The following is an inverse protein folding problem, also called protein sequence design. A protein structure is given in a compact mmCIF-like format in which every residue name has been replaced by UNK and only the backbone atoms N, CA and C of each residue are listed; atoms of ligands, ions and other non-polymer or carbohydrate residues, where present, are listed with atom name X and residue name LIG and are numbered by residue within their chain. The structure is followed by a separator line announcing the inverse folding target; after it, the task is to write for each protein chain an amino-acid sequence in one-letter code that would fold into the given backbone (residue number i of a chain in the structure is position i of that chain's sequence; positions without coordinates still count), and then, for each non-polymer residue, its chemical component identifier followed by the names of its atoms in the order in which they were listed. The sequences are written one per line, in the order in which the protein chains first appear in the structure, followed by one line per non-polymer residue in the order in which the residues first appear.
data_IF_189638664480
#
_entry.id   IF_189638664480
#
_cell.length_a   1.000
_cell.length_b   1.000
_cell.length_c   1.000
_cell.angle_alpha   90.00
_cell.angle_beta   90.00
_cell.angle_gamma   90.00
#
_symmetry.space_group_name_H-M   'P 1'
#
loop_
_entity.id
_entity.type
_entity.pdbx_description
1 polymer ?
#
# COMPACT_ATOMS: atom_id res chain seq x y z
N UNK A 1 -20.70 -11.97 5.30
CA UNK A 1 -19.23 -11.84 4.70
C UNK A 1 -18.44 -13.40 4.71
N UNK A 2 -18.45 -13.91 3.63
CA UNK A 2 -17.45 -15.71 3.38
C UNK A 2 -16.16 -15.30 3.54
N UNK A 3 -15.42 -16.38 3.96
CA UNK A 3 -13.83 -16.78 3.37
C UNK A 3 -13.68 -17.88 2.99
N UNK A 4 -13.08 -18.03 1.92
CA UNK A 4 -12.46 -19.28 1.12
C UNK A 4 -11.10 -19.46 1.60
N UNK A 5 -10.31 -20.46 1.67
CA UNK A 5 -9.17 -20.86 2.04
C UNK A 5 -8.50 -21.84 1.12
N UNK A 6 -7.29 -21.56 0.99
CA UNK A 6 -6.63 -22.63 -0.13
C UNK A 6 -6.47 -24.01 0.97
N UNK A 7 -6.77 -25.06 0.28
CA UNK A 7 -6.85 -26.52 1.41
C UNK A 7 -5.35 -26.84 1.80
N UNK A 8 -4.54 -26.65 0.86
CA UNK A 8 -3.05 -26.99 0.92
C UNK A 8 -2.19 -26.00 1.90
N UNK A 9 -2.56 -24.98 1.88
CA UNK A 9 -1.70 -23.77 2.12
C UNK A 9 -2.05 -23.72 3.65
N UNK A 10 -3.75 -23.73 4.01
CA UNK A 10 -4.31 -22.83 5.16
C UNK A 10 -4.56 -21.04 4.50
N UNK A 11 -3.69 -20.64 3.07
CA UNK A 11 -3.92 -19.27 3.56
C UNK A 11 -5.60 -19.25 2.90
N UNK A 12 -5.59 -17.50 3.14
CA UNK A 12 -6.55 -16.77 2.75
C UNK A 12 -6.80 -16.65 1.04
N UNK A 13 -7.84 -17.30 0.49
CA UNK A 13 -7.58 -17.22 -1.04
C UNK A 13 -8.71 -16.37 -1.27
N UNK A 14 -9.76 -16.56 -0.90
CA UNK A 14 -11.18 -15.13 -1.08
C UNK A 14 -11.41 -14.31 -0.03
N UNK A 15 -11.79 -13.11 -0.18
CA UNK A 15 -12.99 -12.63 0.49
C UNK A 15 -14.36 -12.20 0.30
N UNK A 16 -15.17 -12.52 0.40
CA UNK A 16 -16.80 -12.15 -0.61
C UNK A 16 -17.64 -11.22 0.74
N UNK A 17 -18.07 -9.84 0.54
CA UNK A 17 -18.76 -9.37 0.95
C UNK A 17 -19.65 -8.61 0.26
N UNK A 18 -20.89 -8.74 0.90
CA UNK A 18 -22.25 -8.61 0.04
C UNK A 18 -23.72 -8.41 0.87
N UNK A 19 -24.96 -8.28 0.31
CA UNK A 19 -26.14 -8.47 0.61
C UNK A 19 -26.41 -9.17 -0.30
N UNK A 20 -27.35 -10.57 0.55
CA UNK A 20 -28.39 -11.37 0.43
C UNK A 20 -29.98 -10.59 -0.51
N UNK A 21 -29.72 -10.58 -1.62
CA UNK A 21 -31.05 -9.70 -1.90
C UNK A 21 -32.30 -10.42 -2.05
N UNK A 22 -32.19 -11.66 -1.65
CA UNK A 22 -33.48 -12.40 -2.04
C UNK A 22 -33.75 -13.85 -0.91
N UNK A 23 -34.35 -13.72 -0.02
CA UNK A 23 -33.97 -14.57 0.60
C UNK A 23 -34.49 -16.51 0.66
N UNK A 24 -35.22 -15.86 -0.95
CA UNK A 24 -35.99 -17.45 -1.49
C UNK A 24 -34.76 -17.84 -2.48
N UNK A 25 -33.87 -17.03 -2.78
CA UNK A 25 -32.68 -17.45 -4.02
C UNK A 25 -31.61 -17.29 -3.67
N UNK A 26 -30.81 -18.12 -3.06
CA UNK A 26 -29.75 -18.23 -2.52
C UNK A 26 -28.48 -18.72 -3.73
N UNK A 27 -29.28 -18.58 -4.98
CA UNK A 27 -28.17 -18.82 -6.20
C UNK A 27 -27.57 -17.12 -6.27
N UNK A 28 -28.72 -16.29 -6.15
CA UNK A 28 -28.13 -14.84 -6.37
C UNK A 28 -27.75 -13.59 -5.52
N UNK A 29 -26.73 -14.28 -5.23
CA UNK A 29 -25.66 -13.16 -3.58
C UNK A 29 -24.91 -12.07 -4.95
N UNK A 30 -25.42 -11.01 -4.49
CA UNK A 30 -24.97 -9.70 -4.80
C UNK A 30 -23.36 -9.36 -3.90
N UNK A 31 -22.32 -9.23 -4.08
CA UNK A 31 -20.98 -9.15 -3.88
C UNK A 31 -20.30 -8.21 -4.17
N UNK A 32 -20.84 -6.39 -3.19
CA UNK A 32 -19.70 -5.31 -3.91
C UNK A 32 -18.68 -5.55 -3.59
N UNK A 33 -18.13 -6.65 -2.84
CA UNK A 33 -16.59 -7.13 -2.68
C UNK A 33 -16.06 -8.33 -3.18
N UNK A 34 -15.44 -9.21 -3.79
CA UNK A 34 -15.04 -10.45 -4.14
C UNK A 34 -13.81 -10.44 -4.21
N UNK A 35 -12.88 -10.03 -3.68
CA UNK A 35 -11.41 -10.37 -3.81
C UNK A 35 -11.27 -11.41 -3.91
N UNK A 36 -10.06 -12.17 -4.98
CA UNK A 36 -9.38 -13.20 -4.84
C UNK A 36 -7.83 -13.01 -4.64
N UNK A 37 -7.11 -13.91 -4.54
CA UNK A 37 -5.16 -13.95 -3.82
C UNK A 37 -5.10 -14.69 -5.03
N UNK A 38 -3.87 -14.20 -5.62
CA UNK A 38 -2.92 -15.43 -5.86
C UNK A 38 -1.74 -15.27 -5.38
N UNK A 39 -1.00 -16.48 -5.35
CA UNK A 39 0.31 -16.27 -4.52
C UNK A 39 1.31 -16.97 -5.28
N UNK A 40 2.77 -16.72 -5.17
CA UNK A 40 3.81 -17.59 -5.63
C UNK A 40 4.04 -18.80 -4.56
N UNK A 41 4.88 -19.68 -4.63
CA UNK A 41 5.42 -21.12 -3.90
C UNK A 41 6.08 -20.28 -2.47
N UNK A 42 6.27 -19.49 -1.84
CA UNK A 42 6.52 -18.79 -0.77
C UNK A 42 5.64 -18.26 -0.03
N UNK A 43 4.54 -17.73 -0.64
CA UNK A 43 3.07 -16.91 -0.45
C UNK A 43 2.58 -15.98 -0.67
N UNK A 44 4.16 -14.75 -1.07
CA UNK A 44 3.69 -13.56 -1.40
C UNK A 44 2.34 -13.68 -2.49
N UNK A 45 1.58 -12.44 -2.69
CA UNK A 45 0.64 -11.89 -3.01
C UNK A 45 0.75 -11.27 -4.65
N UNK A 46 0.40 -12.42 -5.09
CA UNK A 46 1.24 -11.92 -6.85
C UNK A 46 -0.23 -11.61 -7.56
N UNK A 47 -1.52 -11.41 -7.39
CA UNK A 47 -2.81 -11.22 -7.78
C UNK A 47 -3.36 -11.27 -6.27
N UNK A 48 -4.23 -9.53 -7.00
CA UNK A 48 -5.68 -9.29 -6.07
C UNK A 48 -6.61 -8.75 -7.23
N UNK A 49 -7.27 -9.74 -7.45
CA UNK A 49 -8.48 -10.17 -8.55
C UNK A 49 -9.97 -9.35 -7.85
N UNK A 50 -10.83 -8.38 -8.29
CA UNK A 50 -11.66 -7.98 -7.64
C UNK A 50 -12.55 -8.20 -8.65
N UNK A 51 -13.74 -9.27 -8.00
CA UNK A 51 -14.90 -9.87 -8.54
C UNK A 51 -16.19 -9.24 -8.45
N UNK A 52 -16.15 -8.39 -7.96
CA UNK A 52 -17.20 -7.59 -7.11
C UNK A 52 -18.06 -6.68 -8.13
N UNK A 53 -18.94 -6.30 -7.64
CA UNK A 53 -19.72 -5.04 -8.50
C UNK A 53 -19.04 -3.50 -7.98
N UNK A 54 -19.09 -2.99 -8.72
CA UNK A 54 -18.92 -1.26 -8.58
C UNK A 54 -19.95 -0.70 -8.24
N UNK A 55 -20.42 0.75 -8.15
CA UNK A 55 -21.22 1.46 -7.70
C UNK A 55 -22.09 1.12 -9.48
N UNK A 56 -23.50 1.04 -8.79
CA UNK A 56 -24.17 0.65 -10.28
C UNK A 56 -24.30 -0.69 -11.22
N UNK A 57 -23.74 -1.44 -10.28
CA UNK A 57 -23.90 -3.26 -10.39
C UNK A 57 -23.46 -3.90 -11.82
N UNK A 58 -22.11 -3.01 -12.28
CA UNK A 58 -21.27 -3.62 -13.36
C UNK A 58 -20.18 -4.02 -12.24
N UNK A 59 -19.50 -5.54 -12.86
CA UNK A 59 -18.49 -6.19 -12.10
C UNK A 59 -17.26 -5.20 -12.35
N UNK A 60 -16.46 -5.66 -11.25
CA UNK A 60 -15.49 -4.69 -10.89
C UNK A 60 -14.44 -5.69 -12.02
N UNK A 61 -14.03 -4.72 -12.81
CA UNK A 61 -13.05 -5.69 -14.24
C UNK A 61 -11.48 -5.38 -14.24
N UNK A 62 -10.80 -5.57 -12.65
CA UNK A 62 -9.07 -4.79 -12.27
C UNK A 62 -9.16 -5.55 -11.40
N UNK A 63 -7.56 -5.86 -11.72
CA UNK A 63 -6.75 -6.52 -10.83
C UNK A 63 -5.65 -5.39 -10.52
N UNK A 64 -5.09 -6.08 -9.34
CA UNK A 64 -3.38 -5.24 -8.67
C UNK A 64 -2.69 -6.55 -9.06
N UNK A 65 -1.81 -6.65 -9.63
CA UNK A 65 -0.73 -7.73 -9.63
C UNK A 65 1.00 -6.94 -8.95
N UNK A 66 1.38 -7.44 -8.45
CA UNK A 66 2.59 -7.44 -7.87
C UNK A 66 3.58 -8.51 -8.20
N UNK A 67 5.08 -7.53 -7.90
CA UNK A 67 6.48 -8.54 -8.52
C UNK A 67 7.17 -8.01 -7.45
N UNK A 68 7.59 -9.20 -6.61
CA UNK A 68 8.59 -9.30 -6.06
C UNK A 68 9.87 -9.57 -6.45
N UNK A 69 11.49 -8.96 -5.61
CA UNK A 69 12.22 -9.43 -6.18
C UNK A 69 12.88 -10.76 -4.92
N UNK A 70 14.34 -11.15 -5.11
CA UNK A 70 14.75 -12.38 -4.63
C UNK A 70 14.93 -12.46 -2.69
N UNK A 71 14.33 -10.65 -2.13
CA UNK A 71 14.66 -11.33 -0.97
C UNK A 71 12.87 -10.77 -0.40
N UNK A 72 12.44 -11.24 -1.67
CA UNK A 72 10.85 -11.16 -1.52
C UNK A 72 10.07 -9.42 -0.95
N UNK A 73 10.99 -8.74 -1.75
CA UNK A 73 10.49 -6.85 -2.00
C UNK A 73 9.63 -6.79 -2.77
N UNK A 74 8.76 -6.00 -1.97
CA UNK A 74 8.24 -5.31 -3.31
C UNK A 74 8.49 -4.48 -4.65
N UNK A 75 8.93 -4.98 -5.27
CA UNK A 75 9.74 -4.35 -6.72
C UNK A 75 9.10 -3.49 -7.70
N UNK A 76 7.15 -3.91 -7.93
CA UNK A 76 6.41 -3.03 -8.42
C UNK A 76 5.12 -3.55 -8.55
N UNK A 77 3.96 -2.81 -8.73
CA UNK A 77 2.55 -3.18 -8.14
C UNK A 77 2.38 -1.66 -9.24
N UNK A 78 0.79 -2.86 -9.87
CA UNK A 78 0.36 -2.00 -10.92
C UNK A 78 -1.11 -2.75 -11.04
N UNK A 79 -2.07 -1.67 -11.92
CA UNK A 79 -3.74 -2.38 -12.12
C UNK A 79 -3.23 -3.17 -13.71
N UNK A 80 -4.23 -4.06 -13.49
CA UNK A 80 -4.43 -4.42 -15.10
C UNK A 80 -5.92 -5.01 -14.99
N UNK A 81 -6.50 -5.09 -16.27
CA UNK A 81 -7.83 -5.72 -16.66
C UNK A 81 -7.54 -6.80 -16.29
N UNK A 82 -9.11 -6.76 -15.21
CA UNK A 82 -9.62 -8.31 -14.60
C UNK A 82 -9.74 -9.18 -15.46
N UNK A 83 -9.30 -10.50 -15.82
CA UNK A 83 -9.93 -11.74 -16.47
C UNK A 83 -11.11 -12.09 -16.79
N UNK A 84 -11.92 -12.39 -17.53
CA UNK A 84 -12.65 -13.48 -18.05
C UNK A 84 -12.49 -14.68 -17.94
N UNK A 85 -10.77 -15.20 -18.39
CA UNK A 85 -10.85 -16.40 -18.51
C UNK A 85 -10.51 -17.21 -17.46
N UNK A 86 -10.43 -16.51 -16.05
CA UNK A 86 -10.05 -17.45 -14.67
C UNK A 86 -8.52 -17.70 -15.14
N UNK A 87 -7.40 -16.96 -15.97
CA UNK A 87 -6.44 -16.87 -15.45
C UNK A 87 -6.16 -15.87 -14.80
N UNK A 88 -5.70 -15.38 -13.65
CA UNK A 88 -5.50 -14.30 -12.56
C UNK A 88 -4.59 -13.45 -13.38
N UNK A 89 -3.27 -14.16 -13.98
CA UNK A 89 -1.82 -13.53 -13.78
C UNK A 89 -1.80 -13.16 -14.94
N UNK A 90 -2.81 -12.94 -16.31
CA UNK A 90 -3.01 -12.41 -17.65
C UNK A 90 -2.93 -11.09 -17.39
N UNK A 91 -1.29 -10.81 -18.01
CA UNK A 91 -1.65 -8.96 -18.24
C UNK A 91 -0.68 -8.68 -16.95
N UNK A 92 -0.24 -9.57 -15.95
CA UNK A 92 0.63 -8.83 -14.96
C UNK A 92 1.91 -9.13 -15.34
N UNK A 93 2.75 -7.87 -14.95
CA UNK A 93 4.30 -7.72 -15.13
C UNK A 93 4.67 -8.96 -14.52
N UNK A 94 5.61 -9.68 -14.84
CA UNK A 94 6.93 -10.64 -14.39
C UNK A 94 8.07 -10.22 -13.78
N UNK A 95 8.08 -8.50 -14.10
CA UNK A 95 9.40 -8.05 -13.94
C UNK A 95 9.01 -6.70 -13.51
N UNK A 96 10.37 -5.89 -13.43
CA UNK A 96 10.01 -4.29 -12.98
C UNK A 96 10.32 -3.57 -14.24
N UNK A 97 10.80 -4.35 -15.50
CA UNK A 97 11.32 -4.06 -16.70
C UNK A 97 9.91 -4.12 -17.70
N UNK A 98 8.88 -5.10 -17.45
CA UNK A 98 8.09 -5.82 -17.93
C UNK A 98 7.38 -4.29 -18.78
N UNK A 99 6.85 -4.24 -19.99
CA UNK A 99 6.22 -3.59 -20.80
C UNK A 99 4.41 -4.05 -20.28
N UNK A 100 3.48 -2.53 -19.94
CA UNK A 100 2.37 -3.15 -19.69
C UNK A 100 1.43 -1.92 -20.75
N UNK A 101 0.94 -2.45 -21.20
CA UNK A 101 0.11 -2.03 -22.60
C UNK A 101 -1.43 -1.85 -22.09
N UNK A 102 -1.57 -2.65 -20.90
CA UNK A 102 -3.39 -2.20 -20.79
C UNK A 102 -2.73 -2.05 -19.21
N UNK A 103 -3.95 -1.24 -18.76
CA UNK A 103 -4.12 -0.70 -17.17
C UNK A 103 -5.67 -1.01 -16.88
N UNK A 104 -5.86 -1.52 -15.61
CA UNK A 104 -6.84 -1.13 -15.05
C UNK A 104 -8.07 0.42 -15.69
N UNK A 105 -8.92 0.05 -15.93
CA UNK A 105 -9.62 1.15 -16.21
C UNK A 105 -10.27 2.26 -14.99
N UNK A 106 -10.27 1.77 -14.24
CA UNK A 106 -10.49 2.90 -12.93
C UNK A 106 -9.35 2.54 -12.31
N UNK A 107 -9.05 3.72 -11.53
CA UNK A 107 -7.90 4.15 -10.60
C UNK A 107 -6.62 3.18 -11.16
N UNK A 108 -6.04 3.56 -12.74
CA UNK A 108 -4.81 3.20 -12.90
C UNK A 108 -3.45 3.50 -12.01
N UNK A 109 -2.98 2.55 -12.44
CA UNK A 109 -1.38 3.00 -11.31
C UNK A 109 -0.42 2.02 -11.58
N UNK A 110 1.39 2.01 -11.77
CA UNK A 110 2.23 0.90 -11.91
C UNK A 110 3.25 1.80 -11.21
N UNK A 111 3.50 1.49 -10.05
CA UNK A 111 4.64 1.81 -9.55
C UNK A 111 5.44 0.82 -9.24
N UNK A 112 6.92 1.59 -9.36
CA UNK A 112 8.22 0.51 -9.09
C UNK A 112 8.92 1.27 -7.98
N UNK A 113 10.01 0.60 -7.44
CA UNK A 113 10.72 0.66 -6.42
C UNK A 113 12.03 0.06 -6.26
N UNK A 114 13.22 0.40 -5.96
CA UNK A 114 14.51 0.42 -5.40
C UNK A 114 14.75 0.10 -4.33
N UNK A 115 15.40 -0.41 -3.43
CA UNK A 115 16.41 -0.49 -2.47
C UNK A 115 17.54 -0.64 -2.20
N UNK A 116 18.42 -0.71 -1.65
CA UNK A 116 19.57 -0.48 -1.05
C UNK A 116 19.87 -1.99 -0.53
N UNK A 117 20.84 -2.62 -0.33
CA UNK A 117 21.86 -3.38 0.65
C UNK A 117 21.22 -4.10 1.90
N UNK A 118 21.15 -2.91 2.43
CA UNK A 118 20.21 -2.80 4.07
C UNK A 118 18.63 -2.17 4.06
N UNK A 119 18.07 -2.62 2.83
CA UNK A 119 16.66 -2.71 2.97
C UNK A 119 15.88 -1.61 3.13
N UNK A 120 16.50 -0.47 2.09
CA UNK A 120 16.05 0.66 2.45
C UNK A 120 15.53 1.37 0.86
N UNK A 121 14.31 1.99 0.93
CA UNK A 121 13.53 2.54 -0.74
C UNK A 121 14.24 3.40 -0.88
N UNK A 122 15.34 3.04 -1.82
CA UNK A 122 15.96 4.40 -2.50
C UNK A 122 15.55 5.30 -3.70
N UNK A 123 14.41 4.51 -3.49
CA UNK A 123 14.10 5.24 -5.44
C UNK A 123 12.42 4.55 -5.60
N UNK A 124 11.40 5.80 -6.02
CA UNK A 124 10.48 4.94 -7.16
C UNK A 124 9.92 5.65 -8.04
N UNK A 125 9.04 4.65 -9.42
CA UNK A 125 8.80 5.27 -10.51
C UNK A 125 7.44 4.95 -11.10
N UNK A 126 7.13 6.28 -10.72
CA UNK A 126 5.12 6.27 -11.47
C UNK A 126 5.24 5.97 -13.14
N UNK A 127 5.11 4.62 -13.16
CA UNK A 127 5.10 4.24 -14.67
C UNK A 127 4.00 4.56 -15.37
N UNK A 128 2.72 4.87 -14.60
CA UNK A 128 2.04 5.38 -15.36
C UNK A 128 2.03 6.83 -15.95
N UNK A 129 2.59 7.66 -15.08
CA UNK A 129 2.86 9.03 -15.31
C UNK A 129 3.77 9.29 -16.34
N UNK A 130 4.61 9.01 -17.01
CA UNK A 130 5.35 9.34 -17.46
C UNK A 130 7.16 8.98 -17.03
N UNK A 131 6.87 7.59 -15.92
CA UNK A 131 8.41 7.56 -15.55
C UNK A 131 9.14 8.60 -14.72
N UNK A 132 8.08 9.51 -13.67
CA UNK A 132 8.52 10.32 -13.07
C UNK A 132 8.63 9.86 -11.48
N UNK A 133 9.72 10.20 -11.19
CA UNK A 133 10.71 9.54 -9.83
C UNK A 133 10.84 10.33 -8.91
N UNK A 134 11.17 9.73 -7.35
CA UNK A 134 11.24 9.92 -6.15
C UNK A 134 12.40 9.53 -6.08
N UNK A 135 13.70 10.12 -5.41
CA UNK A 135 14.73 9.56 -4.69
C UNK A 135 14.52 9.92 -2.80
N UNK A 136 14.96 8.71 -2.67
CA UNK A 136 14.77 9.08 -0.82
C UNK A 136 16.30 8.81 -0.22
N UNK A 137 16.76 10.47 0.14
CA UNK A 137 17.97 10.74 0.90
C UNK A 137 18.06 9.78 2.13
N UNK A 138 19.30 9.46 2.48
CA UNK A 138 19.61 8.61 3.35
C UNK A 138 20.96 9.66 4.19
N UNK A 139 21.63 9.15 5.42
CA UNK A 139 23.02 9.44 6.10
C UNK A 139 23.46 7.86 5.81
N UNK A 140 24.36 7.75 5.28
CA UNK A 140 25.29 6.44 5.13
C UNK A 140 24.71 5.09 5.94
N UNK A 141 24.83 5.11 7.16
CA UNK A 141 24.60 3.92 8.57
C UNK A 141 22.86 3.98 8.90
N UNK A 142 22.35 4.89 8.44
CA UNK A 142 20.94 5.39 9.22
C UNK A 142 19.94 4.78 8.38
N UNK A 143 18.72 4.19 8.72
CA UNK A 143 17.63 4.00 8.29
C UNK A 143 16.67 5.19 7.95
N UNK A 144 16.88 5.87 8.95
CA UNK A 144 16.36 7.54 8.55
C UNK A 144 16.49 8.50 7.37
N UNK A 145 15.17 8.27 6.74
CA UNK A 145 15.00 9.29 5.76
C UNK A 145 15.25 10.86 5.99
N UNK A 146 16.53 11.52 5.36
CA UNK A 146 16.58 13.00 5.59
C UNK A 146 16.14 13.66 4.35
N UNK A 147 16.03 13.35 3.15
CA UNK A 147 15.41 14.55 2.35
C UNK A 147 14.03 13.20 1.26
N UNK A 148 13.69 13.84 0.17
CA UNK A 148 12.98 13.28 -0.67
C UNK A 148 13.26 14.39 -1.38
N UNK A 149 13.83 13.69 -2.80
CA UNK A 149 13.65 14.56 -4.67
C UNK A 149 13.36 14.23 -5.55
N UNK A 150 12.80 14.51 -6.62
CA UNK A 150 11.85 14.62 -8.01
C UNK A 150 10.78 14.93 -7.64
N UNK A 151 9.76 14.17 -8.42
CA UNK A 151 8.53 14.17 -8.57
C UNK A 151 7.68 14.47 -6.85
N UNK A 152 8.07 13.77 -5.99
CA UNK A 152 8.27 14.48 -4.28
C UNK A 152 9.21 14.88 -3.83
N UNK A 153 9.10 15.91 -3.19
CA UNK A 153 9.93 16.68 -2.27
C UNK A 153 9.70 16.59 -0.80
N UNK A 154 11.26 16.43 -0.29
CA UNK A 154 10.98 16.74 1.21
C UNK A 154 12.21 16.92 2.35
N UNK A 155 12.13 17.19 2.86
CA UNK A 155 13.20 17.35 4.48
C UNK A 155 12.95 17.02 5.45
N UNK A 156 13.80 16.42 6.62
CA UNK A 156 13.42 15.36 7.29
C UNK A 156 14.97 15.81 8.50
N UNK A 157 14.56 16.22 9.79
CA UNK A 157 15.50 15.79 10.78
C UNK A 157 15.31 15.07 11.95
N UNK A 158 16.34 14.18 12.82
CA UNK A 158 15.65 13.95 13.34
C UNK A 158 16.79 14.13 14.95
N UNK A 159 16.13 14.16 15.98
CA UNK A 159 17.09 14.08 17.52
C UNK A 159 18.31 13.03 17.55
N UNK A 160 18.93 12.72 18.37
CA UNK A 160 19.85 11.71 19.20
C UNK A 160 19.62 10.65 18.98
N UNK A 161 18.40 10.29 19.59
CA UNK A 161 17.76 9.29 19.71
C UNK A 161 17.27 8.42 18.63
N UNK A 162 16.63 9.64 17.56
CA UNK A 162 15.94 9.10 16.09
C UNK A 162 15.07 9.51 15.86
N UNK A 163 14.54 10.54 16.71
CA UNK A 163 12.74 10.35 16.55
C UNK A 163 12.82 11.93 15.63
N UNK A 164 11.95 11.34 14.94
CA UNK A 164 11.94 12.66 13.40
C UNK A 164 11.43 14.38 14.30
N UNK A 165 12.20 15.39 14.51
CA UNK A 165 12.20 16.57 15.03
C UNK A 165 11.57 17.53 14.03
N UNK A 166 11.55 17.36 12.71
CA UNK A 166 10.70 18.28 11.74
C UNK A 166 10.52 17.41 10.51
N UNK A 167 9.25 17.80 9.70
CA UNK A 167 9.23 17.16 8.61
C UNK A 167 8.39 18.69 7.39
N UNK A 168 9.47 18.65 7.00
CA UNK A 168 9.21 19.62 5.90
C UNK A 168 8.73 20.92 6.12
N UNK A 169 9.60 21.05 7.71
CA UNK A 169 9.62 22.59 7.98
C UNK A 169 8.20 22.78 9.36
N UNK A 170 7.87 21.38 9.49
CA UNK A 170 7.24 21.22 10.55
C UNK A 170 7.75 20.77 12.02
N UNK A 171 7.57 20.99 12.86
CA UNK A 171 8.13 20.59 13.90
C UNK A 171 7.25 19.69 14.84
N UNK A 172 7.96 18.55 15.45
CA UNK A 172 7.58 17.24 16.18
C UNK A 172 8.31 17.81 17.27
N UNK A 173 7.31 17.41 18.32
CA UNK A 173 7.81 18.06 20.09
C UNK A 173 7.35 16.69 20.63
N UNK A 174 8.67 16.24 21.36
CA UNK A 174 8.58 14.86 22.25
C UNK A 174 8.76 15.43 23.44
N UNK A 175 8.72 14.11 24.35
CA UNK A 175 8.37 13.85 26.02
C UNK A 175 9.68 13.36 26.59
N UNK A 176 10.11 13.09 27.72
CA UNK A 176 11.35 12.40 28.48
C UNK A 176 11.51 11.12 27.79
N UNK A 177 10.37 10.26 27.61
CA UNK A 177 10.28 8.94 27.16
C UNK A 177 9.92 8.51 25.48
N UNK A 178 10.00 9.98 24.71
CA UNK A 178 9.95 9.96 23.44
C UNK A 178 9.25 9.72 22.74
N UNK A 179 7.94 10.18 23.23
CA UNK A 179 6.42 10.21 23.24
C UNK A 179 6.22 11.24 22.40
N UNK A 180 5.13 11.51 21.18
CA UNK A 180 5.20 12.27 20.43
C UNK A 180 4.57 13.42 20.95
N UNK A 181 4.56 14.27 21.50
CA UNK A 181 3.34 15.34 22.62
C UNK A 181 2.55 16.71 21.87
N UNK A 182 3.49 16.80 20.39
CA UNK A 182 3.79 18.00 19.92
C UNK A 182 3.58 17.88 18.36
N UNK A 183 2.80 18.10 17.49
CA UNK A 183 2.84 18.32 15.49
C UNK A 183 2.20 20.29 15.80
N UNK A 184 3.41 20.25 15.60
CA UNK A 184 3.18 22.00 14.88
C UNK A 184 3.54 22.20 13.15
N UNK A 185 2.08 22.38 12.65
CA UNK A 185 2.00 23.03 11.25
C UNK A 185 1.98 24.16 11.03
N UNK A 186 2.22 25.27 9.83
CA UNK A 186 1.70 26.18 10.26
C UNK A 186 0.32 26.69 10.25
N UNK A 187 -0.16 27.49 10.89
CA UNK A 187 -1.76 27.57 11.32
C UNK A 187 -2.08 26.62 12.17
N UNK A 188 -2.10 25.29 12.84
CA UNK A 188 -2.54 24.20 13.31
C UNK A 188 -1.50 22.86 13.91
N UNK A 189 -1.73 23.30 15.69
CA UNK A 189 -0.96 22.40 16.28
C UNK A 189 -1.49 21.43 17.16
N UNK A 190 -1.33 20.12 16.66
CA UNK A 190 -1.77 19.17 17.15
C UNK A 190 -0.91 18.61 18.63
N UNK A 191 -1.58 18.41 19.97
CA UNK A 191 -0.95 18.03 20.65
C UNK A 191 -1.61 16.78 21.67
N UNK A 192 -0.60 15.76 22.20
CA UNK A 192 -1.22 14.47 22.78
C UNK A 192 -0.37 14.37 24.22
N UNK A 193 -1.66 13.31 24.52
CA UNK A 193 -1.15 12.90 26.07
C UNK A 193 -1.05 11.55 25.88
N UNK A 194 -0.46 10.84 26.83
CA UNK A 194 -0.38 9.31 27.00
C UNK A 194 -0.94 9.10 28.33
N UNK A 195 -1.05 7.53 28.50
CA UNK A 195 -1.03 7.05 29.90
C UNK A 195 0.93 6.70 30.38
N UNK A 196 0.72 6.25 30.89
CA UNK A 196 1.81 5.76 31.44
C UNK A 196 2.20 4.83 30.88
N UNK A 197 2.11 3.22 30.27
CA UNK A 197 2.28 2.42 29.68
C UNK A 197 2.14 3.13 27.95
N UNK A 198 1.97 4.25 27.73
CA UNK A 198 2.68 4.42 26.06
C UNK A 198 1.18 4.63 25.46
N UNK A 199 0.08 4.74 26.04
CA UNK A 199 -1.20 4.42 25.41
C UNK A 199 -1.88 6.39 25.26
N UNK A 200 -1.83 6.14 23.85
CA UNK A 200 -2.61 7.64 23.68
C UNK A 200 -3.53 8.36 24.18
N UNK A 201 -4.06 9.05 24.56
CA UNK A 201 -5.43 8.86 25.88
C UNK A 201 -6.14 10.30 24.65
N UNK A 202 -5.16 11.47 24.96
CA UNK A 202 -6.10 12.56 24.18
C UNK A 202 -5.28 12.70 22.50
N UNK A 203 -6.03 13.33 22.01
CA UNK A 203 -5.52 14.20 20.56
C UNK A 203 -6.46 15.62 20.81
N UNK A 204 -5.54 16.99 21.25
CA UNK A 204 -6.18 17.72 21.15
C UNK A 204 -5.69 18.92 19.67
N UNK A 205 -6.69 19.37 18.72
CA UNK A 205 -6.49 20.37 17.89
C UNK A 205 -6.54 21.61 18.06
N UNK A 206 -5.60 22.54 17.72
CA UNK A 206 -5.71 24.03 18.18
C UNK A 206 -5.34 24.52 16.73
#
# INVERSE_FOLDING_TARGET
RRYGYDLETGMLHTIQAGWDTTPSDLTRNTWFQYDRYTRDAVGNVTVIEDRGLEPGGAGSNIKECFVYDEWNRLVRAHTAPGTTDGNETVGCATSTGTNITARGTTSPYDRTWSFDDINRITGSADKANGNATTTWGYSSTKHAVLSLTGQTSGSYSYNTVGAMVSRNGDTLTYDPQQRLTGYDTTGVDDTYLYTTSNQRLIRQHG
#
